data_IF_819266663435
#
_entry.id   IF_819266663435
#
_cell.length_a   1.000
_cell.length_b   1.000
_cell.length_c   1.000
_cell.angle_alpha   90.00
_cell.angle_beta   90.00
_cell.angle_gamma   90.00
#
_symmetry.space_group_name_H-M   'P 1'
#
loop_
_entity.id
_entity.type
_entity.pdbx_description
1 polymer ?
#
# COMPACT_ATOMS: atom_id res chain seq x y z
N UNK A 1 50.77 29.42 -54.31
CA UNK A 1 51.26 29.56 -53.07
C UNK A 1 49.72 29.75 -53.08
N UNK A 2 48.56 28.75 -52.32
CA UNK A 2 47.10 29.39 -52.22
C UNK A 2 46.36 27.88 -52.16
N UNK A 3 46.97 26.52 -52.63
CA UNK A 3 46.05 25.44 -52.14
C UNK A 3 46.36 25.08 -50.44
N UNK A 4 47.79 24.87 -49.95
CA UNK A 4 47.46 25.17 -48.01
C UNK A 4 46.76 25.64 -47.34
N UNK A 5 46.31 27.05 -47.55
CA UNK A 5 45.61 27.87 -47.08
C UNK A 5 44.20 27.46 -46.41
N UNK A 6 43.85 26.32 -47.33
CA UNK A 6 42.38 25.97 -47.15
C UNK A 6 42.51 24.59 -46.30
N UNK A 7 43.14 23.93 -46.69
CA UNK A 7 43.18 22.71 -45.24
C UNK A 7 43.27 23.31 -43.74
N UNK A 8 44.35 24.13 -43.53
CA UNK A 8 44.28 24.61 -42.05
C UNK A 8 42.89 24.92 -42.09
N UNK A 9 42.41 25.69 -42.54
CA UNK A 9 40.65 26.51 -42.34
C UNK A 9 39.71 25.60 -41.99
N UNK A 10 39.85 24.41 -42.85
CA UNK A 10 38.53 23.28 -42.73
C UNK A 10 39.16 22.33 -41.48
N UNK A 11 40.51 22.38 -40.92
CA UNK A 11 40.93 21.51 -39.88
C UNK A 11 39.95 22.70 -38.78
N UNK A 12 40.65 23.76 -38.76
CA UNK A 12 40.02 24.66 -37.69
C UNK A 12 38.66 24.48 -37.23
N UNK A 13 37.33 24.75 -38.68
CA UNK A 13 36.53 24.14 -38.03
C UNK A 13 35.70 23.14 -38.13
N UNK A 14 36.44 22.31 -38.08
CA UNK A 14 36.47 20.62 -37.23
C UNK A 14 36.99 20.53 -36.29
N UNK A 15 37.70 21.25 -35.86
CA UNK A 15 38.04 21.20 -34.23
C UNK A 15 37.12 21.84 -33.68
N UNK A 16 36.93 23.10 -33.95
CA UNK A 16 35.78 24.18 -33.36
C UNK A 16 34.05 23.33 -33.34
N UNK A 17 34.16 23.03 -34.18
CA UNK A 17 32.34 21.86 -34.38
C UNK A 17 32.68 21.41 -32.84
N UNK A 18 33.36 20.03 -32.83
CA UNK A 18 33.98 18.77 -31.90
C UNK A 18 34.03 19.82 -30.44
N UNK A 19 34.62 20.86 -30.42
CA UNK A 19 34.89 21.61 -29.09
C UNK A 19 33.28 21.93 -28.80
N UNK A 20 32.35 22.38 -29.59
CA UNK A 20 31.27 23.00 -29.24
C UNK A 20 29.81 21.70 -29.14
N UNK A 21 30.11 20.54 -29.74
CA UNK A 21 29.52 19.79 -29.33
C UNK A 21 29.90 19.15 -27.91
N UNK A 22 31.32 19.19 -27.80
CA UNK A 22 31.54 18.46 -26.56
C UNK A 22 31.28 19.62 -25.10
N UNK A 23 30.96 20.68 -25.30
CA UNK A 23 30.69 21.91 -24.78
C UNK A 23 29.02 21.63 -24.19
N UNK A 24 28.23 21.31 -25.40
CA UNK A 24 26.69 21.48 -25.67
C UNK A 24 26.64 19.78 -24.89
N UNK A 25 27.22 18.89 -24.98
CA UNK A 25 27.37 17.79 -23.93
C UNK A 25 27.82 18.03 -22.48
N UNK A 26 28.59 18.58 -21.81
CA UNK A 26 29.05 19.30 -20.78
C UNK A 26 27.78 19.85 -20.60
N UNK A 27 27.00 20.56 -21.12
CA UNK A 27 26.04 21.77 -20.92
C UNK A 27 24.54 20.36 -20.97
N UNK A 28 24.51 19.80 -21.32
CA UNK A 28 23.19 18.76 -20.95
C UNK A 28 23.34 18.30 -20.19
N UNK A 29 22.84 19.05 -19.15
CA UNK A 29 21.97 18.87 -17.78
C UNK A 29 21.85 17.58 -17.85
N UNK A 30 21.85 16.68 -16.52
CA UNK A 30 20.58 15.28 -17.18
C UNK A 30 19.48 15.67 -17.14
N UNK A 31 19.04 15.24 -17.91
CA UNK A 31 17.48 15.58 -18.72
C UNK A 31 16.59 14.60 -17.73
N UNK A 32 16.81 13.94 -17.10
CA UNK A 32 16.54 12.58 -16.09
C UNK A 32 15.85 13.15 -15.06
N UNK A 33 15.37 14.32 -14.30
CA UNK A 33 15.14 14.44 -13.24
C UNK A 33 13.64 14.56 -13.61
N UNK A 34 12.77 13.63 -12.81
CA UNK A 34 11.02 13.79 -12.94
C UNK A 34 11.19 14.93 -11.61
N UNK A 35 9.92 16.03 -11.94
CA UNK A 35 9.50 16.88 -11.17
C UNK A 35 8.01 15.69 -10.30
N UNK A 36 8.75 15.74 -9.05
CA UNK A 36 8.00 14.93 -7.84
C UNK A 36 7.43 15.27 -6.66
N UNK A 37 6.28 15.34 -6.33
CA UNK A 37 5.25 15.98 -5.92
C UNK A 37 4.58 14.95 -4.51
N UNK A 38 4.87 15.45 -3.72
CA UNK A 38 4.17 14.60 -2.59
C UNK A 38 2.85 15.91 -1.72
N UNK A 39 1.95 14.73 -1.85
CA UNK A 39 0.71 15.80 -0.60
C UNK A 39 -0.08 14.79 0.30
N UNK A 40 -0.61 15.86 0.91
CA UNK A 40 -1.47 14.76 2.41
C UNK A 40 -1.97 16.06 2.48
N UNK A 41 -2.92 16.47 3.24
CA UNK A 41 -3.84 17.08 4.04
C UNK A 41 -3.43 17.19 5.66
N UNK A 42 -2.60 16.03 5.98
CA UNK A 42 -1.94 16.54 7.66
C UNK A 42 -0.37 16.74 7.07
N UNK A 43 0.08 17.71 7.73
CA UNK A 43 1.62 17.83 7.74
C UNK A 43 1.79 17.60 8.97
N UNK A 44 2.31 16.08 8.69
CA UNK A 44 2.54 15.89 10.06
C UNK A 44 4.19 15.48 10.34
N UNK A 45 4.61 15.34 11.43
CA UNK A 45 6.34 14.58 11.51
C UNK A 45 6.45 13.38 10.52
N UNK A 46 5.62 12.67 10.52
CA UNK A 46 5.57 10.99 9.63
C UNK A 46 5.94 11.15 7.62
N UNK A 47 5.10 12.47 7.72
CA UNK A 47 4.48 12.87 6.03
C UNK A 47 5.74 13.39 5.65
N UNK A 48 6.15 14.47 6.43
CA UNK A 48 7.30 15.15 6.50
C UNK A 48 8.44 14.49 6.53
N UNK A 49 9.28 13.05 7.64
CA UNK A 49 9.61 12.15 7.23
C UNK A 49 9.72 11.14 6.23
N UNK A 50 8.52 10.85 6.32
CA UNK A 50 8.50 9.98 4.55
C UNK A 50 9.12 10.99 3.28
N UNK A 51 8.91 12.05 2.99
CA UNK A 51 8.72 13.14 1.77
C UNK A 51 10.28 13.35 1.65
N UNK A 52 11.12 13.51 3.39
CA UNK A 52 12.78 13.50 2.88
C UNK A 52 13.69 11.93 2.85
N UNK A 53 12.93 11.13 3.34
CA UNK A 53 13.63 9.79 2.85
C UNK A 53 13.42 9.57 1.77
N UNK A 54 12.01 9.67 1.00
CA UNK A 54 12.02 9.82 -0.60
C UNK A 54 12.98 10.13 -1.79
N UNK A 55 13.43 11.93 -1.15
CA UNK A 55 14.07 12.64 -1.59
C UNK A 55 15.74 12.42 -1.56
N UNK A 56 16.24 11.21 -0.12
CA UNK A 56 17.43 11.10 0.04
C UNK A 56 17.55 9.58 -0.76
N UNK A 57 16.46 8.84 -1.38
CA UNK A 57 16.98 7.50 -2.04
C UNK A 57 16.84 7.84 -3.00
N UNK A 58 16.54 9.43 -3.82
CA UNK A 58 16.00 10.10 -5.50
C UNK A 58 16.83 10.95 -5.57
N UNK A 59 18.31 11.30 -5.17
CA UNK A 59 18.68 12.59 -5.18
C UNK A 59 19.34 13.33 -6.87
N UNK A 60 18.89 12.72 -8.10
CA UNK A 60 18.69 13.04 -9.33
C UNK A 60 17.28 13.66 -9.06
N UNK A 61 16.08 13.07 -8.42
CA UNK A 61 14.85 13.55 -9.21
C UNK A 61 14.59 14.83 -8.17
N UNK A 62 13.58 15.82 -8.26
CA UNK A 62 13.25 17.16 -7.89
C UNK A 62 11.76 16.60 -6.92
N UNK A 63 11.83 16.07 -5.84
CA UNK A 63 11.22 15.56 -4.65
C UNK A 63 10.56 16.99 -3.72
N UNK A 64 9.23 17.28 -3.84
CA UNK A 64 8.95 18.51 -2.91
C UNK A 64 7.72 18.14 -2.27
N UNK A 65 7.32 18.53 -1.39
CA UNK A 65 6.10 18.47 -0.57
C UNK A 65 5.69 19.70 -0.68
N UNK A 66 4.37 19.22 -0.39
CA UNK A 66 2.95 20.34 -0.73
C UNK A 66 1.85 19.92 0.13
N UNK A 67 1.46 20.64 1.28
CA UNK A 67 0.33 20.17 1.84
C UNK A 67 -1.04 20.48 1.08
N UNK A 68 -2.04 19.66 1.22
CA UNK A 68 -3.19 19.93 0.29
C UNK A 68 -4.21 21.10 0.22
N UNK A 69 -3.97 21.60 1.37
CA UNK A 69 -4.84 22.81 1.50
C UNK A 69 -4.34 23.73 0.39
N UNK A 70 -2.53 23.96 0.20
CA UNK A 70 -1.82 25.11 -0.45
C UNK A 70 -1.91 23.94 -2.30
N UNK A 71 -1.95 23.47 -2.20
CA UNK A 71 -2.58 23.02 -4.08
C UNK A 71 -3.54 23.67 -4.83
N UNK A 72 -2.97 23.91 -5.89
CA UNK A 72 -4.47 24.31 -7.20
C UNK A 72 -5.17 23.54 -7.07
N UNK A 73 -6.19 23.13 -7.96
CA UNK A 73 -6.80 22.19 -8.90
C UNK A 73 -6.11 21.25 -9.84
N UNK A 74 -6.14 20.24 -9.49
CA UNK A 74 -5.47 19.28 -10.33
C UNK A 74 -5.02 19.35 -11.49
N UNK A 75 -6.09 20.06 -12.40
CA UNK A 75 -5.52 20.05 -13.80
C UNK A 75 -4.76 21.78 -14.30
N UNK A 76 -4.52 22.33 -12.98
CA UNK A 76 -3.17 23.40 -13.05
C UNK A 76 -1.53 22.53 -12.89
N UNK A 77 -1.86 22.12 -12.31
CA UNK A 77 -0.25 20.86 -12.03
C UNK A 77 0.18 20.78 -13.25
N UNK A 78 1.70 21.47 -13.52
CA UNK A 78 2.43 20.64 -14.30
C UNK A 78 2.11 19.08 -14.95
N UNK A 79 2.06 18.93 -16.32
CA UNK A 79 1.78 17.92 -16.77
C UNK A 79 2.97 16.54 -16.50
N UNK A 80 3.70 17.66 -16.67
CA UNK A 80 5.02 16.36 -16.11
C UNK A 80 5.46 15.68 -15.06
N UNK A 81 4.68 16.36 -14.12
CA UNK A 81 4.76 15.80 -12.74
C UNK A 81 4.39 14.92 -12.31
N UNK A 82 5.00 14.27 -11.42
CA UNK A 82 4.37 12.47 -11.17
C UNK A 82 4.07 13.00 -9.22
N UNK A 83 2.75 12.90 -9.27
CA UNK A 83 2.35 13.25 -8.04
C UNK A 83 2.47 12.04 -7.06
N UNK A 84 2.33 12.10 -5.85
CA UNK A 84 2.20 11.00 -4.81
C UNK A 84 0.88 11.55 -3.96
N UNK A 85 0.01 11.06 -3.33
CA UNK A 85 -1.13 11.06 -2.35
C UNK A 85 -0.71 10.31 -1.26
N UNK A 86 -0.61 11.13 -0.10
CA UNK A 86 -0.57 10.29 0.88
C UNK A 86 -1.59 9.59 1.70
N UNK A 87 -2.47 10.00 1.63
CA UNK A 87 -4.30 10.15 2.32
C UNK A 87 -5.49 10.07 1.25
N UNK A 88 -6.54 9.56 2.40
CA UNK A 88 -8.04 9.57 1.75
C UNK A 88 -8.28 11.16 1.19
N UNK A 89 -8.01 12.32 1.77
CA UNK A 89 -8.38 13.25 1.45
C UNK A 89 -7.88 14.04 -0.06
N UNK A 90 -6.39 13.45 -0.18
CA UNK A 90 -5.93 13.78 -1.39
C UNK A 90 -6.47 12.78 -2.36
N UNK A 91 -6.80 12.03 -1.86
CA UNK A 91 -7.40 11.17 -3.41
C UNK A 91 -8.53 11.61 -3.80
N UNK A 92 -9.57 12.43 -2.47
CA UNK A 92 -10.90 13.06 -2.65
C UNK A 92 -10.81 14.19 -3.56
N UNK A 93 -9.29 14.81 -3.54
CA UNK A 93 -8.78 15.73 -4.57
C UNK A 93 -8.30 15.60 -5.73
N UNK A 94 -8.06 14.55 -5.87
CA UNK A 94 -7.57 14.40 -6.82
C UNK A 94 -8.43 13.97 -7.98
N UNK A 95 -9.56 13.31 -7.21
CA UNK A 95 -10.81 12.86 -8.20
C UNK A 95 -11.66 13.55 -8.76
N UNK A 96 -11.08 14.96 -8.21
CA UNK A 96 -12.28 16.68 -8.73
C UNK A 96 -11.89 16.66 -10.13
N UNK A 97 -11.01 16.32 -10.80
CA UNK A 97 -10.68 16.83 -12.00
C UNK A 97 -9.61 15.23 -12.78
N UNK A 98 -9.97 15.10 -13.59
CA UNK A 98 -9.46 13.71 -14.49
C UNK A 98 -8.40 14.19 -14.88
N UNK A 99 -8.36 15.23 -15.58
CA UNK A 99 -7.21 16.56 -15.87
C UNK A 99 -5.92 16.38 -14.95
N UNK A 100 -5.98 15.82 -14.14
CA UNK A 100 -4.85 15.84 -13.06
C UNK A 100 -3.65 14.86 -13.60
N UNK A 101 -2.15 15.27 -13.18
CA UNK A 101 -1.28 14.47 -13.61
C UNK A 101 -1.28 13.01 -13.12
N UNK A 102 -0.35 12.13 -13.80
CA UNK A 102 -0.02 10.68 -13.27
C UNK A 102 -0.11 10.91 -12.13
N UNK A 103 -0.72 9.75 -10.92
CA UNK A 103 -0.85 10.04 -9.40
C UNK A 103 -0.74 8.37 -8.72
N UNK A 104 0.29 8.02 -7.83
CA UNK A 104 0.62 7.36 -6.69
C UNK A 104 -0.14 7.52 -5.37
N UNK A 105 -1.12 6.70 -5.48
CA UNK A 105 -1.59 6.58 -4.41
C UNK A 105 -1.49 5.81 -3.33
N UNK A 106 -1.14 6.22 -1.74
CA UNK A 106 -0.74 5.51 -0.89
C UNK A 106 -1.36 5.46 0.22
N UNK A 107 -1.28 4.82 0.86
CA UNK A 107 -2.53 4.28 2.56
C UNK A 107 -3.31 4.44 2.64
N UNK A 108 -3.75 3.72 1.12
CA UNK A 108 -5.68 3.24 1.61
C UNK A 108 -5.71 2.49 1.25
N UNK A 109 -7.11 1.50 2.24
CA UNK A 109 -7.19 0.35 1.94
C UNK A 109 -8.42 0.31 0.49
N UNK A 110 -8.07 -1.20 0.14
CA UNK A 110 -9.67 -1.26 -0.98
C UNK A 110 -10.55 -1.35 -0.72
N UNK A 111 -10.71 -0.86 0.72
CA UNK A 111 -12.10 -0.46 0.74
C UNK A 111 -12.49 1.21 0.80
N UNK A 112 -11.50 1.42 1.17
CA UNK A 112 -11.95 2.97 0.85
C UNK A 112 -11.67 3.41 -0.43
N UNK A 113 -10.46 2.54 -1.32
CA UNK A 113 -10.82 2.83 -2.63
C UNK A 113 -11.78 2.98 -3.60
N UNK A 114 -12.40 1.82 -2.82
CA UNK A 114 -14.17 0.53 -3.33
C UNK A 114 -15.12 1.80 -2.99
N UNK A 115 -15.10 2.47 -2.02
CA UNK A 115 -16.06 3.59 -1.58
C UNK A 115 -15.97 4.60 -2.55
N UNK A 116 -14.77 5.46 -2.65
CA UNK A 116 -14.81 6.35 -3.23
C UNK A 116 -14.76 6.27 -5.19
N UNK A 117 -14.26 5.19 -5.56
CA UNK A 117 -14.10 4.80 -6.82
C UNK A 117 -15.44 3.52 -7.62
N UNK A 118 -16.32 3.53 -6.68
CA UNK A 118 -17.23 2.53 -7.09
C UNK A 118 -16.53 0.80 -8.12
N UNK A 119 -16.77 1.15 -9.24
CA UNK A 119 -16.12 -0.20 -10.09
C UNK A 119 -15.25 1.10 -11.14
N UNK A 120 -15.12 2.17 -10.80
CA UNK A 120 -14.29 2.72 -11.95
C UNK A 120 -13.18 2.85 -12.02
N UNK A 121 -12.20 3.10 -13.11
CA UNK A 121 -11.18 3.21 -12.98
C UNK A 121 -10.14 5.08 -13.59
N UNK A 122 -10.38 5.18 -12.74
CA UNK A 122 -9.56 6.65 -13.06
C UNK A 122 -8.28 6.42 -13.64
N UNK A 123 -8.32 7.57 -14.81
CA UNK A 123 -7.04 7.61 -15.40
C UNK A 123 -5.74 8.31 -14.89
N UNK A 124 -4.48 7.83 -15.38
CA UNK A 124 -3.32 8.11 -14.45
C UNK A 124 -3.00 7.58 -13.17
N UNK A 125 -4.41 7.15 -12.53
CA UNK A 125 -3.97 6.58 -10.72
C UNK A 125 -3.53 5.34 -10.81
N UNK A 126 -2.68 4.73 -9.93
CA UNK A 126 -2.41 3.59 -9.71
C UNK A 126 -2.17 3.99 -7.93
N UNK A 127 -3.01 2.79 -7.66
CA UNK A 127 -3.13 2.40 -5.84
C UNK A 127 -2.44 1.62 -5.52
N UNK A 128 -1.85 2.10 -4.54
CA UNK A 128 -1.06 1.29 -3.61
C UNK A 128 -1.19 0.87 -1.98
N UNK A 129 -1.78 -0.25 -2.26
CA UNK A 129 -2.96 -0.86 -0.48
C UNK A 129 -2.31 -0.95 0.43
N UNK A 130 -2.83 -0.57 1.34
CA UNK A 130 -2.43 -0.42 2.79
C UNK A 130 -3.07 -1.36 3.52
N UNK A 131 -3.92 -2.21 3.67
CA UNK A 131 -4.28 -3.00 3.91
C UNK A 131 -3.39 -4.21 3.45
N UNK A 132 -3.27 -5.37 4.51
CA UNK A 132 -2.49 -6.53 3.76
C UNK A 132 -3.69 -7.32 2.90
N UNK A 133 -2.91 -8.18 2.15
CA UNK A 133 -3.46 -9.32 1.09
C UNK A 133 -4.34 -10.12 1.53
N UNK A 134 -5.59 -10.64 1.33
CA UNK A 134 -6.70 -11.66 1.89
C UNK A 134 -5.91 -12.70 1.52
N UNK A 135 -5.28 -13.30 0.42
CA UNK A 135 -4.73 -14.28 0.67
C UNK A 135 -3.25 -14.77 1.33
N UNK A 136 -2.63 -13.55 1.43
CA UNK A 136 -1.87 -13.15 2.66
C UNK A 136 -2.12 -13.77 4.03
N UNK A 137 -2.99 -13.05 4.57
CA UNK A 137 -4.07 -13.17 5.72
C UNK A 137 -4.41 -14.73 6.20
N UNK A 138 -4.70 -15.25 5.01
CA UNK A 138 -5.42 -16.84 4.50
C UNK A 138 -4.42 -18.13 4.93
N UNK A 139 -2.61 -17.84 4.49
CA UNK A 139 -1.43 -18.49 4.79
C UNK A 139 -1.21 -18.40 6.06
N UNK A 140 -0.99 -16.78 6.84
CA UNK A 140 -0.84 -17.01 7.95
C UNK A 140 -1.46 -17.25 9.02
N UNK A 141 -2.76 -17.35 8.52
CA UNK A 141 -3.72 -18.09 9.59
C UNK A 141 -3.41 -19.45 9.27
N UNK A 142 -3.49 -20.24 8.25
CA UNK A 142 -3.29 -21.37 8.03
C UNK A 142 -1.46 -22.11 8.95
N UNK A 143 -0.67 -20.99 9.03
CA UNK A 143 0.77 -21.22 9.47
C UNK A 143 0.75 -21.07 10.63
N UNK A 144 -0.17 -20.35 11.47
CA UNK A 144 -0.18 -20.14 12.77
C UNK A 144 -0.96 -20.98 13.44
N UNK A 145 -1.97 -21.14 12.80
CA UNK A 145 -2.82 -22.22 13.15
C UNK A 145 -3.42 -23.42 12.56
N UNK A 146 -2.63 -24.35 12.01
CA UNK A 146 -2.99 -25.06 10.96
C UNK A 146 -3.84 -26.01 11.45
N UNK A 147 -4.55 -26.02 12.29
CA UNK A 147 -5.79 -26.95 13.07
C UNK A 147 -6.88 -26.11 12.77
N UNK A 148 -6.95 -24.80 12.31
CA UNK A 148 -8.12 -23.80 11.92
C UNK A 148 -8.74 -24.48 10.61
N UNK A 149 -9.76 -24.30 10.44
CA UNK A 149 -10.62 -24.43 9.17
C UNK A 149 -11.61 -23.68 8.85
N UNK A 150 -12.66 -23.05 9.83
CA UNK A 150 -13.50 -22.17 9.82
C UNK A 150 -13.18 -20.86 10.34
N UNK A 151 -13.08 -19.96 9.15
CA UNK A 151 -12.53 -18.67 9.58
C UNK A 151 -13.89 -17.77 9.46
N UNK A 152 -13.79 -17.30 10.35
CA UNK A 152 -15.26 -16.29 10.87
C UNK A 152 -15.20 -14.88 10.37
N UNK A 153 -15.62 -14.32 9.74
CA UNK A 153 -15.30 -12.51 9.10
C UNK A 153 -16.73 -11.98 9.45
N UNK A 154 -16.18 -11.01 10.29
CA UNK A 154 -17.22 -9.59 10.25
C UNK A 154 -17.19 -9.14 8.83
N UNK A 155 -18.50 -8.72 8.28
CA UNK A 155 -18.37 -7.78 7.46
C UNK A 155 -19.22 -6.55 7.41
N UNK A 156 -19.04 -5.51 6.75
CA UNK A 156 -20.48 -4.78 6.47
C UNK A 156 -20.84 -4.91 5.10
N UNK A 157 -22.09 -3.88 5.25
CA UNK A 157 -22.51 -3.91 3.33
C UNK A 157 -21.07 -3.19 2.28
N UNK A 158 -20.24 -1.74 3.01
CA UNK A 158 -19.23 -1.68 2.18
C UNK A 158 -18.25 -2.81 1.65
N UNK A 159 -18.17 -3.45 2.61
CA UNK A 159 -17.03 -4.57 2.60
C UNK A 159 -17.09 -6.25 2.15
N UNK A 160 -18.67 -5.95 1.97
CA UNK A 160 -19.51 -7.81 1.32
C UNK A 160 -18.32 -8.04 -0.20
N UNK A 161 -18.35 -7.18 -0.70
CA UNK A 161 -17.09 -7.01 -2.14
C UNK A 161 -16.06 -8.24 -1.63
N UNK A 162 -15.34 -7.59 -0.80
CA UNK A 162 -14.39 -8.55 -0.36
C UNK A 162 -14.33 -10.21 -0.11
N UNK A 163 -15.38 -10.85 -0.15
CA UNK A 163 -16.24 -11.77 0.48
C UNK A 163 -16.10 -12.93 -0.48
N UNK A 164 -15.84 -12.33 -2.03
CA UNK A 164 -16.29 -13.79 -2.88
C UNK A 164 -14.43 -14.05 -3.37
N UNK A 165 -13.70 -12.95 -3.19
CA UNK A 165 -12.00 -13.15 -3.48
C UNK A 165 -11.65 -13.45 -2.37
N UNK A 166 -12.03 -13.59 -0.87
CA UNK A 166 -11.47 -14.38 0.34
C UNK A 166 -11.89 -15.91 0.16
N UNK A 167 -13.45 -16.46 -0.43
CA UNK A 167 -13.36 -17.87 -0.19
C UNK A 167 -12.80 -17.97 -1.81
N UNK A 168 -12.65 -17.69 -2.79
CA UNK A 168 -11.56 -17.90 -3.71
C UNK A 168 -10.37 -18.28 -3.58
N UNK A 169 -9.52 -17.73 -2.82
CA UNK A 169 -8.43 -17.94 -2.05
C UNK A 169 -8.79 -19.22 -1.02
N UNK A 170 -9.57 -18.70 0.25
CA UNK A 170 -9.79 -20.07 0.80
C UNK A 170 -9.79 -21.35 0.54
N UNK A 171 -10.99 -21.54 -0.54
CA UNK A 171 -11.09 -22.99 -1.35
C UNK A 171 -9.94 -23.70 -1.66
N UNK A 172 -8.86 -23.59 -2.28
CA UNK A 172 -7.88 -24.47 -2.43
C UNK A 172 -7.14 -24.58 -1.08
N UNK A 173 -7.25 -24.30 0.31
CA UNK A 173 -6.52 -24.10 1.16
C UNK A 173 -7.38 -25.12 2.04
N UNK A 174 -8.90 -25.78 1.82
CA UNK A 174 -9.21 -25.99 2.70
C UNK A 174 -10.17 -25.61 3.38
N UNK A 175 -10.12 -23.94 3.59
CA UNK A 175 -10.54 -23.15 4.80
C UNK A 175 -12.31 -22.67 3.93
N UNK A 176 -13.04 -23.12 5.58
CA UNK A 176 -13.97 -22.48 5.06
C UNK A 176 -15.03 -21.00 5.57
N UNK A 177 -15.11 -20.00 4.82
CA UNK A 177 -14.92 -18.88 5.11
C UNK A 177 -16.85 -18.74 5.42
N UNK A 178 -16.61 -18.40 7.11
CA UNK A 178 -17.76 -17.87 8.03
C UNK A 178 -18.34 -16.76 7.99
N UNK A 179 -19.51 -16.25 7.04
CA UNK A 179 -19.45 -14.57 6.99
C UNK A 179 -21.02 -14.39 8.36
N UNK A 180 -20.36 -13.31 8.89
CA UNK A 180 -21.58 -12.81 8.98
C UNK A 180 -21.53 -11.24 8.87
N UNK A 181 -23.05 -10.53 8.54
CA UNK A 181 -22.92 -8.87 9.13
C UNK A 181 -23.04 -8.46 9.66
N UNK A 182 -22.17 -7.52 9.77
CA UNK A 182 -22.36 -6.60 10.98
C UNK A 182 -23.08 -5.28 10.70
N UNK A 183 -24.08 -5.05 10.26
CA UNK A 183 -24.43 -3.79 10.03
C UNK A 183 -25.29 -2.68 11.47
N UNK A 184 -25.18 -3.22 12.61
CA UNK A 184 -25.76 -2.62 13.34
C UNK A 184 -24.42 -2.83 14.57
N UNK A 185 -23.61 -1.87 14.82
CA UNK A 185 -22.33 -2.25 15.85
C UNK A 185 -23.13 -2.90 17.60
N UNK A 186 -24.57 -2.32 17.89
CA UNK A 186 -24.98 -2.74 18.92
C UNK A 186 -25.13 -4.24 19.49
N UNK A 187 -26.04 -4.63 18.22
CA UNK A 187 -26.49 -6.02 17.94
C UNK A 187 -25.32 -6.98 18.51
N UNK A 188 -25.21 -7.83 19.25
CA UNK A 188 -24.23 -9.23 19.96
C UNK A 188 -24.58 -10.47 19.26
N UNK A 189 -25.54 -10.56 18.28
CA UNK A 189 -25.82 -11.69 17.91
C UNK A 189 -25.19 -12.15 16.85
N UNK A 190 -24.93 -11.55 15.48
CA UNK A 190 -23.76 -11.83 14.61
C UNK A 190 -22.86 -12.21 15.14
N UNK A 191 -21.56 -11.58 16.35
CA UNK A 191 -20.62 -11.91 17.13
C UNK A 191 -20.55 -12.90 17.59
N UNK A 192 -22.03 -13.73 18.55
CA UNK A 192 -22.12 -14.39 19.26
C UNK A 192 -22.24 -16.03 18.28
N UNK A 193 -23.43 -15.61 17.12
CA UNK A 193 -23.18 -16.81 16.10
C UNK A 193 -21.44 -17.06 15.33
N UNK A 194 -20.71 -15.91 15.08
CA UNK A 194 -19.50 -16.35 14.56
C UNK A 194 -18.82 -16.72 15.32
N UNK A 195 -18.80 -16.44 16.68
CA UNK A 195 -17.73 -17.34 17.72
C UNK A 195 -18.29 -18.35 18.11
N UNK A 196 -19.29 -19.31 18.09
CA UNK A 196 -20.18 -20.72 18.15
C UNK A 196 -19.48 -21.39 16.98
N UNK A 197 -18.90 -21.10 15.51
CA UNK A 197 -19.64 -21.53 14.03
C UNK A 197 -17.86 -21.39 13.59
N UNK A 198 -16.76 -20.89 14.53
CA UNK A 198 -16.03 -20.86 13.88
C UNK A 198 -14.78 -20.81 14.57
N UNK A 199 -13.12 -21.35 13.94
CA UNK A 199 -12.18 -21.30 15.04
C UNK A 199 -11.12 -20.36 14.82
N UNK A 200 -11.20 -19.55 14.07
CA UNK A 200 -10.70 -18.18 13.99
C UNK A 200 -11.28 -17.04 13.73
N UNK A 201 -10.77 -15.67 13.92
CA UNK A 201 -11.12 -15.07 13.06
C UNK A 201 -10.68 -14.21 12.68
N UNK A 202 -10.73 -13.54 11.02
CA UNK A 202 -10.22 -12.95 10.49
C UNK A 202 -10.98 -11.73 10.44
N UNK A 203 -9.83 -10.28 10.63
CA UNK A 203 -10.57 -8.57 10.44
C UNK A 203 -10.12 -8.04 8.74
N UNK A 204 -11.40 -7.95 8.46
CA UNK A 204 -11.17 -6.99 7.68
C UNK A 204 -10.58 -5.46 7.62
N UNK A 205 -10.39 -4.89 7.38
CA UNK A 205 -9.53 -3.44 7.22
C UNK A 205 -11.33 -2.17 6.72
N UNK A 206 -11.99 -2.90 7.59
CA UNK A 206 -13.32 -1.85 7.71
C UNK A 206 -13.38 -0.82 9.18
N UNK A 207 -13.42 0.23 8.59
CA UNK A 207 -13.27 1.25 10.29
C UNK A 207 -14.43 1.75 10.31
N UNK A 208 -15.44 1.24 9.80
CA UNK A 208 -16.80 1.11 10.58
C UNK A 208 -17.17 -0.36 11.64
N UNK A 209 -16.13 -1.42 11.40
CA UNK A 209 -16.25 -2.51 11.83
C UNK A 209 -15.34 -2.36 13.14
N UNK A 210 -13.91 -1.98 12.81
CA UNK A 210 -13.17 -2.63 13.75
C UNK A 210 -12.34 -1.08 13.85
N UNK A 211 -13.03 -0.48 14.81
CA UNK A 211 -12.64 0.93 15.39
C UNK A 211 -12.40 1.19 16.86
N UNK A 212 -12.01 2.47 17.57
CA UNK A 212 -11.65 2.35 18.96
C UNK A 212 -12.89 2.01 19.57
N UNK A 213 -14.24 2.37 19.41
CA UNK A 213 -15.31 1.93 20.09
C UNK A 213 -16.01 0.50 19.78
N UNK A 214 -15.66 -0.02 19.00
CA UNK A 214 -15.79 -1.83 18.29
C UNK A 214 -14.93 -2.39 19.45
N UNK A 215 -13.48 -2.28 19.07
CA UNK A 215 -12.56 -3.17 19.47
C UNK A 215 -12.51 -3.83 20.41
N UNK A 216 -12.57 -2.91 21.70
CA UNK A 216 -12.16 -3.49 22.72
C UNK A 216 -13.56 -4.90 23.22
N UNK A 217 -14.65 -4.52 22.98
CA UNK A 217 -15.90 -5.46 23.04
C UNK A 217 -15.49 -6.62 22.32
N UNK A 218 -15.20 -6.57 20.88
CA UNK A 218 -14.99 -7.77 19.79
C UNK A 218 -13.52 -8.50 20.56
N UNK A 219 -12.38 -7.94 20.95
CA UNK A 219 -11.36 -8.84 21.25
C UNK A 219 -11.69 -9.33 23.03
N UNK A 220 -12.66 -8.54 24.03
CA UNK A 220 -12.90 -9.12 24.95
C UNK A 220 -13.66 -10.22 24.52
N UNK A 221 -14.52 -10.27 23.75
CA UNK A 221 -15.75 -11.36 23.63
C UNK A 221 -15.00 -12.71 23.07
N UNK A 222 -14.36 -12.33 22.06
CA UNK A 222 -13.00 -13.19 21.33
C UNK A 222 -12.07 -14.17 22.23
N UNK A 223 -11.72 -13.48 23.29
CA UNK A 223 -10.92 -13.99 24.46
C UNK A 223 -11.66 -14.52 24.93
N UNK A 224 -12.70 -14.23 25.80
CA UNK A 224 -13.83 -15.20 26.56
C UNK A 224 -14.40 -16.22 26.13
N UNK A 225 -14.39 -16.76 24.93
CA UNK A 225 -14.85 -17.56 23.92
C UNK A 225 -13.12 -18.42 23.36
N UNK A 226 -12.00 -17.96 24.06
CA UNK A 226 -10.76 -18.67 23.10
C UNK A 226 -10.60 -18.85 22.08
N UNK A 227 -11.33 -17.83 21.12
CA UNK A 227 -11.23 -17.52 20.14
C UNK A 227 -10.00 -16.50 19.47
N UNK A 228 -8.71 -16.75 18.51
CA UNK A 228 -7.92 -15.97 18.19
C UNK A 228 -8.51 -15.23 16.88
N UNK A 229 -7.94 -14.21 17.22
CA UNK A 229 -8.61 -12.85 15.96
C UNK A 229 -7.03 -12.30 15.18
N UNK A 230 -7.10 -12.95 14.13
CA UNK A 230 -6.23 -12.19 13.20
C UNK A 230 -6.43 -10.97 12.74
N UNK A 231 -5.94 -9.68 12.86
CA UNK A 231 -6.37 -8.47 13.12
C UNK A 231 -6.31 -7.79 11.85
N UNK A 232 -6.92 -6.89 10.63
CA UNK A 232 -6.97 -6.26 9.86
C UNK A 232 -5.49 -5.55 9.66
N UNK A 233 -4.82 -5.00 10.46
CA UNK A 233 -3.46 -4.81 10.12
C UNK A 233 -2.50 -4.59 11.62
N UNK A 234 -1.55 -4.20 11.41
CA UNK A 234 -0.66 -4.41 12.50
C UNK A 234 -1.26 -3.10 13.73
N UNK A 235 -2.10 -1.94 13.55
CA UNK A 235 -2.32 -1.32 14.44
C UNK A 235 -3.36 -2.27 15.37
N UNK A 236 -3.85 -3.14 15.34
CA UNK A 236 -4.61 -3.66 15.87
C UNK A 236 -3.94 -4.84 16.45
N UNK A 237 -3.08 -5.37 16.13
CA UNK A 237 -1.65 -6.21 16.47
C UNK A 237 -1.51 -5.55 18.23
N UNK A 238 -1.66 -4.41 18.32
CA UNK A 238 -1.40 -3.65 19.13
C UNK A 238 -2.08 -3.02 20.20
N UNK A 239 -3.46 -3.75 19.66
CA UNK A 239 -4.69 -3.21 20.59
C UNK A 239 -5.09 -4.61 20.51
N UNK A 240 -4.44 -6.07 20.18
CA UNK A 240 -4.83 -7.10 20.94
C UNK A 240 -4.84 -8.00 20.17
N UNK A 241 -5.30 -8.27 18.82
CA UNK A 241 -5.12 -8.91 17.72
C UNK A 241 -3.97 -9.96 17.84
N UNK A 242 -4.24 -11.26 17.47
CA UNK A 242 -2.99 -12.39 17.80
C UNK A 242 -2.09 -11.92 16.40
N UNK A 243 -2.21 -11.72 15.41
CA UNK A 243 -1.14 -11.70 14.02
C UNK A 243 -1.70 -10.97 13.32
N UNK A 244 -1.13 -9.92 12.04
CA UNK A 244 -1.22 -9.53 11.33
C UNK A 244 0.00 -9.16 10.52
N UNK A 245 -0.11 -9.25 8.91
CA UNK A 245 0.84 -8.82 8.21
C UNK A 245 1.09 -6.92 7.88
N UNK A 246 2.25 -6.47 7.32
CA UNK A 246 2.14 -5.14 7.28
C UNK A 246 3.34 -4.88 6.39
N UNK A 247 2.97 -3.68 5.94
CA UNK A 247 4.28 -3.20 5.21
C UNK A 247 4.88 -2.19 5.66
N UNK A 248 6.16 -1.46 6.16
CA UNK A 248 6.20 -0.04 6.55
C UNK A 248 7.09 0.30 5.32
N UNK A 249 7.40 1.85 6.43
CA UNK A 249 7.83 3.20 5.48
C UNK A 249 9.23 2.21 4.80
N UNK A 250 10.06 1.51 4.53
CA UNK A 250 10.91 1.14 3.73
C UNK A 250 10.55 0.26 2.55
N UNK A 251 9.65 -0.60 3.02
CA UNK A 251 8.69 -1.59 1.85
C UNK A 251 8.17 -0.69 1.06
N UNK A 252 7.57 0.81 1.42
CA UNK A 252 6.80 1.43 0.71
C UNK A 252 7.34 2.09 -0.76
N UNK A 253 8.54 2.93 0.16
CA UNK A 253 9.97 3.58 -0.63
C UNK A 253 10.29 2.78 -1.70
N UNK A 254 10.95 1.09 -1.06
CA UNK A 254 11.18 0.26 -2.24
C UNK A 254 9.99 -0.05 -3.36
N UNK A 255 8.61 0.24 -3.21
CA UNK A 255 8.15 0.14 -4.41
C UNK A 255 7.84 1.53 -5.62
N UNK A 256 7.70 2.57 -5.07
CA UNK A 256 7.90 4.19 -5.03
C UNK A 256 9.07 3.77 -5.87
N UNK A 257 10.13 3.40 -5.70
CA UNK A 257 11.90 3.77 -5.98
C UNK A 257 11.64 3.19 -7.68
N UNK A 258 10.90 1.57 -7.67
CA UNK A 258 10.74 0.96 -8.96
C UNK A 258 9.73 1.67 -9.61
N UNK A 259 8.67 2.15 -9.11
CA UNK A 259 7.72 2.61 -10.46
C UNK A 259 8.37 4.24 -10.87
N UNK A 260 8.80 4.80 -9.94
CA UNK A 260 9.29 6.14 -10.56
C UNK A 260 10.72 6.32 -11.65
N UNK A 261 11.12 4.88 -11.42
CA UNK A 261 12.47 4.44 -12.80
C UNK A 261 11.58 4.18 -13.96
N UNK A 262 10.17 4.21 -14.09
CA UNK A 262 9.40 3.95 -15.32
C UNK A 262 8.46 5.31 -15.51
N UNK A 263 8.38 5.34 -16.76
CA UNK A 263 6.97 6.36 -16.91
C UNK A 263 5.42 5.75 -16.89
N UNK A 264 5.13 6.83 -16.29
CA UNK A 264 3.62 6.81 -15.72
C UNK A 264 2.76 6.18 -16.75
N UNK A 265 2.81 5.86 -17.32
CA UNK A 265 1.90 4.82 -18.65
C UNK A 265 2.34 3.22 -18.13
N UNK A 266 3.49 2.79 -17.79
CA UNK A 266 3.97 1.60 -16.89
C UNK A 266 3.39 1.22 -15.84
N UNK A 267 2.82 2.46 -15.27
CA UNK A 267 2.43 1.93 -13.34
C UNK A 267 1.39 0.91 -14.05
N UNK A 268 1.15 -0.13 -12.80
CA UNK A 268 -0.24 -0.76 -12.54
C UNK A 268 -0.86 0.22 -12.23
N UNK A 269 -2.52 -0.66 -12.00
CA UNK A 269 -3.96 0.17 -12.18
C UNK A 269 -3.58 -0.02 -10.34
N UNK A 270 -3.78 -1.12 -9.52
CA UNK A 270 -3.10 -1.01 -8.28
C UNK A 270 -1.93 -2.13 -8.12
N UNK A 271 -1.98 -2.21 -6.89
CA UNK A 271 -0.52 -3.40 -6.40
C UNK A 271 -0.42 -3.37 -4.81
N UNK A 272 0.26 -4.50 -4.41
CA UNK A 272 0.58 -4.08 -2.64
C UNK A 272 1.90 -4.08 -2.84
N UNK A 273 2.45 -3.69 -2.21
CA UNK A 273 3.74 -3.98 -1.54
C UNK A 273 4.30 -5.30 -1.52
N UNK A 274 5.54 -5.91 -2.20
CA UNK A 274 6.01 -7.65 -2.20
C UNK A 274 6.82 -7.53 -1.27
N UNK A 275 7.72 -6.67 -0.12
CA UNK A 275 7.73 -6.85 0.88
C UNK A 275 7.25 -6.64 2.12
N UNK A 276 7.02 -7.35 3.15
CA UNK A 276 6.37 -7.19 4.08
C UNK A 276 6.64 -8.02 5.38
N UNK A 277 6.34 -7.47 6.55
CA UNK A 277 6.88 -7.88 7.84
C UNK A 277 5.63 -8.87 7.83
N UNK A 278 5.35 -9.69 9.34
CA UNK A 278 4.20 -9.85 10.13
C UNK A 278 4.74 -9.81 11.17
N UNK A 279 3.78 -9.41 12.12
CA UNK A 279 3.79 -8.69 13.56
C UNK A 279 2.57 -9.93 14.13
N UNK A 280 3.28 -10.17 15.61
CA UNK A 280 2.68 -11.39 16.26
C UNK A 280 2.26 -10.04 17.92
N UNK A 281 1.15 -10.78 18.85
CA UNK A 281 1.29 -10.75 19.87
C UNK A 281 1.39 -11.66 20.75
N UNK A 282 2.90 -11.47 21.45
CA UNK A 282 3.00 -12.88 22.07
C UNK A 282 2.47 -12.55 23.43
N UNK A 283 1.58 -11.81 24.17
CA UNK A 283 0.50 -11.89 25.10
C UNK A 283 -0.44 -12.15 24.81
N UNK A 284 -1.21 -12.32 23.81
CA UNK A 284 -2.21 -12.85 23.72
C UNK A 284 -2.01 -14.27 22.71
N UNK A 285 -1.08 -14.87 22.05
CA UNK A 285 -0.50 -15.79 21.84
C UNK A 285 -0.63 -16.74 23.08
N UNK A 286 0.04 -16.50 24.38
CA UNK A 286 0.04 -17.04 25.63
C UNK A 286 -1.07 -17.51 26.16
N UNK A 287 -2.13 -16.70 26.44
CA UNK A 287 -3.30 -16.42 26.83
C UNK A 287 -4.20 -17.49 26.15
N UNK A 288 -4.13 -17.46 24.67
CA UNK A 288 -4.69 -18.63 23.81
C UNK A 288 -3.82 -20.07 23.87
N UNK A 289 -2.94 -20.25 25.01
CA UNK A 289 -2.40 -21.63 24.26
C UNK A 289 -1.83 -21.56 23.17
N UNK A 290 -1.26 -21.01 22.09
CA UNK A 290 -0.93 -20.79 21.17
C UNK A 290 0.47 -20.56 21.01
N UNK A 291 1.37 -21.20 20.05
CA UNK A 291 2.85 -21.42 20.25
C UNK A 291 3.41 -19.61 19.69
N UNK A 292 4.60 -19.20 20.42
CA UNK A 292 4.83 -17.59 19.90
C UNK A 292 5.27 -17.57 18.79
N UNK A 293 4.39 -16.74 17.62
CA UNK A 293 4.55 -16.67 16.46
C UNK A 293 6.08 -16.23 16.30
N UNK A 294 6.79 -16.72 15.31
CA UNK A 294 8.53 -16.42 14.80
C UNK A 294 8.05 -15.58 13.51
N UNK A 295 8.20 -14.13 13.97
CA UNK A 295 7.17 -13.46 13.15
C UNK A 295 8.49 -13.69 12.06
N UNK A 296 9.89 -13.58 12.41
CA UNK A 296 10.78 -13.63 10.62
C UNK A 296 10.95 -15.14 9.72
N UNK A 297 10.89 -15.92 10.67
CA UNK A 297 10.41 -17.30 9.99
C UNK A 297 8.90 -17.21 9.05
N UNK A 298 8.08 -16.83 9.89
CA UNK A 298 6.67 -17.11 9.36
C UNK A 298 6.69 -15.87 8.16
N UNK A 299 7.15 -14.65 8.00
CA UNK A 299 7.31 -14.11 7.40
C UNK A 299 7.83 -14.18 5.86
N UNK A 300 9.17 -15.46 5.98
CA UNK A 300 10.12 -15.57 4.62
C UNK A 300 8.94 -16.46 4.12
N UNK A 301 8.72 -17.68 4.68
CA UNK A 301 7.37 -19.22 4.46
C UNK A 301 6.45 -18.12 3.53
N UNK A 302 5.84 -17.58 3.93
CA UNK A 302 4.67 -16.55 3.70
C UNK A 302 4.93 -15.83 1.70
N UNK A 303 6.26 -15.31 2.14
CA UNK A 303 7.19 -14.65 0.81
C UNK A 303 7.11 -15.80 -0.03
N UNK A 304 7.91 -16.47 0.09
CA UNK A 304 8.06 -18.29 -0.56
C UNK A 304 6.85 -18.70 -1.19
N UNK A 305 6.10 -19.03 -0.41
CA UNK A 305 4.80 -19.17 -0.88
C UNK A 305 3.68 -17.96 -2.04
N UNK A 306 4.01 -16.77 -2.10
CA UNK A 306 3.51 -15.62 -2.91
C UNK A 306 4.45 -15.99 -3.99
N UNK A 307 5.46 -16.63 -4.18
CA UNK A 307 6.48 -16.83 -5.35
C UNK A 307 5.94 -17.94 -6.08
N UNK A 308 5.63 -18.50 -5.62
CA UNK A 308 5.25 -20.38 -5.99
C UNK A 308 3.53 -20.36 -6.05
N UNK A 309 2.83 -19.56 -6.94
CA UNK A 309 1.28 -19.70 -6.85
C UNK A 309 0.57 -21.54 -7.42
#
# INVERSE_FOLDING_TARGET
MGAQSRMTLLLVLRFWRRALLWVCLLLAAPAWSADILLTSAEDGAGVQAFAQALAQQRPEDHVTFTPLKDLPAPSRLPANTRLIVLDLPGLDWRLQDAQGPPTLVLRISRLQARQRLGHTHPAKISLLWSDPPLARQLNLIASILPQAKRIGVLYGTDSEFLLQELREYATPMGLEIVPQLWDNINDSRPLQNLFKNSDVLLGLDDPQLYNPKTVKNLLLSSYAQQLPLVGPNAGFVKAGSLASTYSDQADWLDVLDRLLDHPPTSWPRSLYPEHFKVVGNPQVARSLGIEQVDEVAVAARLAEGEKRP
#
